data_IF_994168135111
#
_entry.id   IF_994168135111
#
_cell.length_a   1.000
_cell.length_b   1.000
_cell.length_c   1.000
_cell.angle_alpha   90.00
_cell.angle_beta   90.00
_cell.angle_gamma   90.00
#
_symmetry.space_group_name_H-M   'P 1'
#
loop_
_entity.id
_entity.type
_entity.pdbx_description
1 polymer ?
#
# COMPACT_ATOMS: atom_id res chain seq x y z
N UNK A 1 -20.97 57.11 34.54
CA UNK A 1 -20.74 55.92 35.16
C UNK A 1 -21.24 55.14 34.49
N UNK A 2 -20.02 54.07 34.46
CA UNK A 2 -18.87 53.61 34.47
C UNK A 2 -18.32 53.06 33.25
N UNK A 3 -17.19 53.31 32.69
CA UNK A 3 -16.62 53.04 31.28
C UNK A 3 -15.29 52.12 32.23
N UNK A 4 -15.40 50.69 32.08
CA UNK A 4 -14.36 49.41 32.82
C UNK A 4 -13.81 48.91 31.44
N UNK A 5 -12.70 49.71 30.55
CA UNK A 5 -11.40 49.11 30.63
C UNK A 5 -10.96 47.72 30.89
N UNK A 6 -10.79 46.27 30.49
CA UNK A 6 -9.88 45.58 30.87
C UNK A 6 -8.49 45.41 29.56
N UNK A 7 -7.58 45.42 30.35
CA UNK A 7 -6.16 45.92 29.34
C UNK A 7 -5.10 44.51 29.07
N UNK A 8 -4.62 44.62 27.69
CA UNK A 8 -3.93 43.21 27.35
C UNK A 8 -3.03 43.13 28.62
N UNK A 9 -2.68 41.77 28.54
CA UNK A 9 -1.50 41.28 29.37
C UNK A 9 -0.60 39.94 27.82
N UNK A 10 0.54 40.19 27.15
CA UNK A 10 1.61 39.26 26.79
C UNK A 10 1.95 38.74 28.35
N UNK A 11 3.10 38.00 28.67
CA UNK A 11 3.64 37.25 27.53
C UNK A 11 4.06 35.91 28.52
N UNK A 12 3.56 34.21 27.98
CA UNK A 12 4.74 33.88 28.67
C UNK A 12 5.02 32.35 27.84
N UNK A 13 6.52 32.78 27.16
CA UNK A 13 7.21 31.60 26.75
C UNK A 13 7.40 30.47 27.36
N UNK A 14 6.92 29.04 26.52
CA UNK A 14 7.22 27.46 27.12
C UNK A 14 7.61 26.98 26.05
N UNK A 15 9.15 27.09 25.87
CA UNK A 15 9.93 26.32 24.70
C UNK A 15 9.49 24.83 24.91
N UNK A 16 8.57 24.06 24.04
CA UNK A 16 8.43 23.09 24.14
C UNK A 16 9.32 22.00 23.39
N UNK A 17 10.40 21.31 24.34
CA UNK A 17 11.76 20.65 23.58
C UNK A 17 10.80 19.50 22.57
N UNK A 18 11.05 19.43 21.64
CA UNK A 18 10.51 18.63 20.68
C UNK A 18 11.78 17.15 20.95
N UNK A 19 11.85 16.33 21.85
CA UNK A 19 11.93 14.66 21.74
C UNK A 19 10.72 13.46 21.77
N UNK A 20 10.59 13.23 20.84
CA UNK A 20 8.98 11.95 20.49
C UNK A 20 10.57 10.97 20.40
N UNK A 21 10.79 10.32 21.15
CA UNK A 21 10.93 9.00 21.39
C UNK A 21 10.08 8.09 20.25
N UNK A 22 10.89 7.54 19.49
CA UNK A 22 9.87 6.47 18.57
C UNK A 22 10.28 5.12 19.62
N UNK A 23 9.01 4.74 20.37
CA UNK A 23 8.59 3.35 21.10
C UNK A 23 7.47 2.78 20.30
N UNK A 24 7.95 0.96 20.32
CA UNK A 24 7.78 0.16 19.71
C UNK A 24 6.08 -0.30 20.52
N UNK A 25 5.16 -0.42 20.16
CA UNK A 25 3.66 -0.53 21.28
C UNK A 25 3.36 -1.78 22.20
N UNK A 26 4.02 -1.43 23.19
CA UNK A 26 3.53 -2.05 24.12
C UNK A 26 3.00 -1.16 25.29
N UNK A 27 1.69 -0.91 25.27
CA UNK A 27 1.00 -0.55 25.95
C UNK A 27 -0.51 -0.57 25.41
N UNK A 28 -1.60 -1.74 26.16
CA UNK A 28 -2.54 -1.11 25.90
C UNK A 28 -3.33 -0.25 26.85
N UNK A 29 -3.36 1.28 25.89
CA UNK A 29 -4.71 1.83 26.56
C UNK A 29 -5.38 2.47 25.57
N UNK A 30 -6.79 2.75 25.54
CA UNK A 30 -7.68 3.00 24.89
C UNK A 30 -7.76 4.04 24.45
N UNK A 31 -6.90 4.93 23.36
CA UNK A 31 -6.93 6.05 23.27
C UNK A 31 -7.27 5.91 21.53
N UNK A 32 -8.42 6.83 20.99
CA UNK A 32 -8.94 6.76 19.98
C UNK A 32 -7.98 6.26 18.60
N UNK A 33 -8.13 5.38 18.17
CA UNK A 33 -7.37 4.92 16.83
C UNK A 33 -7.46 5.84 16.09
N UNK A 34 -7.11 7.61 16.63
CA UNK A 34 -6.78 8.23 15.31
C UNK A 34 -6.36 8.13 14.15
N UNK A 35 -6.36 8.01 13.04
CA UNK A 35 -5.32 7.47 12.07
C UNK A 35 -4.50 8.55 11.77
N UNK A 36 -2.79 7.97 12.44
CA UNK A 36 -1.83 8.91 12.24
C UNK A 36 -0.86 8.44 11.18
N UNK A 37 -0.94 8.96 10.11
CA UNK A 37 0.24 8.66 8.83
C UNK A 37 1.28 9.49 8.95
N UNK A 38 2.40 9.19 9.28
CA UNK A 38 3.29 10.39 9.37
C UNK A 38 3.74 11.53 8.41
N UNK A 39 3.55 10.93 6.93
CA UNK A 39 4.01 11.73 6.01
C UNK A 39 2.22 12.41 5.66
N UNK A 40 1.34 12.47 6.37
CA UNK A 40 -0.06 13.65 6.22
C UNK A 40 0.44 14.65 7.07
N UNK A 41 1.58 14.60 8.02
CA UNK A 41 1.98 15.83 8.88
C UNK A 41 3.24 16.58 8.57
N UNK A 42 3.84 15.74 7.68
CA UNK A 42 5.25 16.04 7.17
C UNK A 42 5.03 17.97 6.35
N UNK A 43 5.78 18.93 7.12
CA UNK A 43 6.01 20.40 6.80
C UNK A 43 6.64 20.22 6.10
N UNK A 44 7.56 19.55 5.38
CA UNK A 44 8.57 19.74 4.58
C UNK A 44 8.43 20.31 3.05
N UNK A 45 9.27 20.51 2.62
CA UNK A 45 9.04 21.19 0.82
C UNK A 45 8.44 19.29 -0.08
N UNK A 46 7.29 19.43 -0.02
CA UNK A 46 7.21 18.50 -0.94
C UNK A 46 7.56 18.56 -2.74
N UNK A 47 8.27 17.60 -3.02
CA UNK A 47 8.68 17.80 -4.07
C UNK A 47 7.33 17.82 -5.14
N UNK A 48 6.81 18.62 -5.96
CA UNK A 48 5.37 18.28 -6.68
C UNK A 48 6.38 18.50 -8.54
N UNK A 49 6.27 17.13 -8.50
CA UNK A 49 6.47 15.88 -9.86
C UNK A 49 5.74 17.04 -11.07
N UNK A 50 6.14 17.30 -12.17
CA UNK A 50 5.56 18.32 -12.60
C UNK A 50 4.49 17.39 -13.72
N UNK A 51 2.75 16.94 -12.98
CA UNK A 51 2.08 16.25 -13.92
C UNK A 51 1.70 17.10 -15.41
N UNK A 52 1.95 16.37 -16.02
CA UNK A 52 1.97 16.72 -17.51
C UNK A 52 1.82 15.74 -18.78
N UNK A 53 0.48 16.20 -19.69
CA UNK A 53 0.85 15.03 -20.43
C UNK A 53 1.53 15.40 -22.23
N UNK A 54 1.73 14.25 -22.73
CA UNK A 54 2.26 12.93 -22.31
C UNK A 54 2.81 12.54 -20.93
N UNK A 55 2.61 11.13 -20.34
CA UNK A 55 3.50 11.33 -19.51
C UNK A 55 5.22 10.91 -20.23
N UNK A 56 5.99 9.90 -19.55
CA UNK A 56 6.99 9.83 -19.68
C UNK A 56 7.58 8.83 -20.56
N UNK A 57 6.44 7.63 -20.43
CA UNK A 57 6.39 6.37 -21.10
C UNK A 57 5.25 6.29 -22.57
N UNK A 58 4.78 8.23 -22.63
CA UNK A 58 4.34 8.76 -23.73
C UNK A 58 2.69 8.12 -23.89
N UNK A 59 1.96 7.92 -22.50
CA UNK A 59 0.20 7.73 -22.47
C UNK A 59 -0.23 9.17 -22.67
N UNK A 60 -1.04 9.69 -23.53
CA UNK A 60 -2.01 10.79 -23.56
C UNK A 60 -3.18 10.58 -22.57
N UNK A 61 -3.54 12.01 -22.36
CA UNK A 61 -4.62 12.02 -21.68
C UNK A 61 -6.23 11.77 -22.46
N UNK A 62 -6.34 11.39 -23.57
CA UNK A 62 -7.47 10.98 -24.33
C UNK A 62 -7.14 9.10 -24.12
N UNK A 63 -5.97 8.55 -24.14
CA UNK A 63 -5.75 7.28 -24.58
C UNK A 63 -5.69 6.75 -23.00
N UNK A 64 -5.13 7.26 -21.59
CA UNK A 64 -5.63 7.38 -20.32
C UNK A 64 -7.12 7.20 -20.25
N UNK A 65 -7.72 8.25 -20.47
CA UNK A 65 -9.34 8.10 -20.81
C UNK A 65 -10.13 6.90 -20.72
N UNK A 66 -9.93 6.64 -22.13
CA UNK A 66 -10.55 5.51 -22.89
C UNK A 66 -9.86 3.83 -22.02
N UNK A 67 -8.19 4.10 -21.12
CA UNK A 67 -8.23 3.11 -20.56
C UNK A 67 -8.68 2.99 -19.09
N UNK A 68 -8.61 4.07 -18.20
CA UNK A 68 -9.54 4.59 -16.62
C UNK A 68 -11.39 3.58 -17.09
N UNK A 69 -12.29 4.50 -18.28
CA UNK A 69 -13.10 3.96 -18.48
C UNK A 69 -13.64 2.57 -18.87
N UNK A 70 -12.53 2.04 -19.83
CA UNK A 70 -12.76 0.50 -19.99
C UNK A 70 -12.71 -0.40 -19.10
N UNK A 71 -11.56 -0.47 -17.77
CA UNK A 71 -11.47 -0.96 -16.88
C UNK A 71 -12.13 -0.58 -16.05
N UNK A 72 -12.82 0.19 -15.42
CA UNK A 72 -13.49 0.72 -14.16
C UNK A 72 -14.80 0.38 -14.47
N UNK A 73 -15.72 1.19 -15.86
CA UNK A 73 -17.25 0.79 -16.32
C UNK A 73 -17.32 -0.85 -16.35
N UNK A 74 -16.09 -1.16 -17.27
CA UNK A 74 -16.83 -2.67 -17.45
C UNK A 74 -16.53 -3.62 -16.78
N UNK A 75 -15.40 -3.13 -15.51
CA UNK A 75 -15.41 -3.85 -14.57
C UNK A 75 -16.49 -4.72 -13.59
N UNK A 76 -16.91 -6.11 -12.88
CA UNK A 76 -18.07 -6.81 -12.78
C UNK A 76 -18.98 -5.85 -11.85
N UNK A 77 -18.25 -4.85 -10.86
CA UNK A 77 -18.74 -4.00 -10.21
C UNK A 77 -19.36 -3.00 -11.04
N UNK A 78 -18.28 -1.81 -11.96
CA UNK A 78 -18.87 -1.38 -12.53
C UNK A 78 -20.45 -1.50 -13.32
N UNK A 79 -20.20 -2.91 -13.60
CA UNK A 79 -21.44 -3.28 -14.54
C UNK A 79 -22.60 -3.31 -13.70
N UNK A 80 -22.39 -3.88 -12.64
CA UNK A 80 -23.69 -4.66 -11.60
C UNK A 80 -24.23 -3.38 -11.21
N UNK A 81 -23.17 -2.12 -10.23
CA UNK A 81 -24.09 -1.46 -9.51
C UNK A 81 -23.46 0.55 -10.32
N UNK A 82 -23.83 -0.12 -11.58
CA UNK A 82 -23.89 1.20 -12.60
C UNK A 82 -24.70 2.24 -11.70
N UNK A 83 -25.99 2.10 -11.73
CA UNK A 83 -26.90 2.93 -11.09
C UNK A 83 -26.61 3.46 -9.55
N UNK A 84 -26.33 2.54 -9.03
CA UNK A 84 -25.78 2.60 -7.36
C UNK A 84 -24.24 3.67 -7.50
N UNK A 85 -23.83 3.31 -8.31
CA UNK A 85 -22.39 4.06 -8.22
C UNK A 85 -22.70 5.94 -9.10
N UNK A 86 -23.17 5.90 -10.18
CA UNK A 86 -23.69 7.34 -10.45
C UNK A 86 -22.56 8.11 -10.53
N UNK A 87 -22.15 9.49 -9.90
CA UNK A 87 -21.11 10.65 -9.74
C UNK A 87 -19.74 9.77 -9.80
N UNK A 88 -20.26 8.81 -8.66
CA UNK A 88 -18.85 7.76 -7.47
C UNK A 88 -17.99 7.58 -9.22
N UNK A 89 -18.46 6.98 -10.49
CA UNK A 89 -17.70 6.77 -11.29
C UNK A 89 -17.16 7.20 -11.81
N UNK A 90 -17.51 8.48 -12.41
CA UNK A 90 -16.70 9.75 -12.80
C UNK A 90 -15.85 10.34 -12.24
N UNK A 91 -16.15 10.18 -10.24
CA UNK A 91 -14.66 10.89 -9.63
C UNK A 91 -13.50 9.86 -9.62
N UNK A 92 -14.44 8.64 -9.71
CA UNK A 92 -13.29 7.16 -10.01
C UNK A 92 -12.20 7.49 -11.00
N UNK A 93 -13.03 7.75 -12.27
CA UNK A 93 -12.25 7.92 -13.61
C UNK A 93 -10.79 9.30 -13.53
N UNK A 94 -11.88 9.99 -12.92
CA UNK A 94 -10.83 11.23 -12.41
C UNK A 94 -9.82 10.73 -11.99
N UNK A 95 -9.88 10.26 -10.46
CA UNK A 95 -8.58 9.74 -9.72
C UNK A 95 -7.92 8.75 -10.63
N UNK A 96 -8.40 7.61 -11.53
CA UNK A 96 -7.65 7.20 -12.41
C UNK A 96 -6.88 7.86 -13.76
N UNK A 97 -7.38 8.98 -13.71
CA UNK A 97 -6.27 9.76 -14.80
C UNK A 97 -5.23 10.29 -14.28
N UNK A 98 -5.01 11.35 -12.77
CA UNK A 98 -4.32 11.36 -11.82
C UNK A 98 -3.35 10.24 -11.48
N UNK A 99 -3.69 8.97 -11.21
CA UNK A 99 -2.29 8.01 -11.09
C UNK A 99 -2.42 7.59 -11.97
N UNK A 100 -2.63 7.21 -13.40
CA UNK A 100 -1.60 7.10 -14.48
C UNK A 100 -0.70 8.16 -14.87
N UNK A 101 -1.23 9.74 -14.65
CA UNK A 101 -0.74 10.84 -14.67
C UNK A 101 1.04 10.80 -13.87
N UNK A 102 0.45 10.24 -12.35
CA UNK A 102 1.79 10.24 -11.54
C UNK A 102 2.52 8.68 -11.78
N UNK A 103 1.87 7.74 -12.12
CA UNK A 103 2.61 6.34 -11.90
C UNK A 103 2.92 6.01 -13.42
N UNK A 104 2.17 6.35 -14.18
CA UNK A 104 3.10 6.14 -15.40
C UNK A 104 2.90 4.44 -16.14
N UNK A 105 1.86 3.68 -14.98
CA UNK A 105 1.74 2.67 -15.17
C UNK A 105 0.14 1.92 -15.10
N UNK A 106 -0.32 1.32 -15.89
CA UNK A 106 -1.40 1.11 -16.41
C UNK A 106 -2.02 -0.15 -15.18
N UNK A 107 -1.21 -0.72 -14.62
CA UNK A 107 -1.50 -1.72 -13.59
C UNK A 107 -2.07 -1.54 -12.47
N UNK A 108 -1.89 0.07 -11.98
CA UNK A 108 -2.68 0.51 -10.99
C UNK A 108 -4.10 0.89 -11.10
N UNK A 109 -4.92 0.77 -12.47
CA UNK A 109 -5.75 1.40 -12.65
C UNK A 109 -7.15 -0.12 -11.94
N UNK A 110 -6.74 -1.36 -11.93
CA UNK A 110 -7.22 -1.78 -11.26
C UNK A 110 -7.87 -2.21 -9.98
N UNK A 111 -6.58 -1.58 -9.16
CA UNK A 111 -6.74 -1.35 -7.89
C UNK A 111 -8.30 -0.40 -7.78
N UNK A 112 -8.29 0.57 -8.36
CA UNK A 112 -9.69 2.10 -7.98
C UNK A 112 -10.87 0.78 -8.47
N UNK A 113 -10.91 -0.51 -8.70
CA UNK A 113 -12.18 -1.10 -8.71
C UNK A 113 -12.42 -1.84 -7.05
N UNK A 114 -11.17 -1.94 -6.18
CA UNK A 114 -11.53 -1.75 -4.97
C UNK A 114 -12.88 -0.77 -4.25
N UNK A 115 -12.16 0.02 -4.39
CA UNK A 115 -13.07 1.94 -4.46
C UNK A 115 -14.40 1.56 -4.64
N UNK A 116 -14.36 0.91 -5.91
CA UNK A 116 -15.84 0.92 -6.37
C UNK A 116 -16.81 -0.11 -5.97
N UNK A 117 -16.29 -0.93 -5.55
CA UNK A 117 -16.23 -2.39 -4.29
C UNK A 117 -17.13 -1.57 -3.08
N UNK A 118 -16.29 -0.84 -2.09
CA UNK A 118 -16.63 -0.26 -0.95
C UNK A 118 -17.91 0.45 -1.48
N UNK A 119 -17.62 1.40 -2.50
CA UNK A 119 -18.62 2.39 -2.77
C UNK A 119 -20.10 2.00 -2.65
N UNK A 120 -20.04 0.78 -4.09
CA UNK A 120 -21.09 0.14 -3.65
C UNK A 120 -21.86 -0.69 -2.99
N UNK A 121 -21.11 -0.99 -1.82
CA UNK A 121 -21.18 -1.88 -0.84
C UNK A 121 -22.44 -1.06 0.19
N UNK A 122 -21.21 0.60 0.27
CA UNK A 122 -22.01 1.14 1.37
C UNK A 122 -23.43 1.71 0.64
N UNK A 123 -23.62 1.97 -1.00
CA UNK A 123 -24.66 2.18 -1.38
C UNK A 123 -25.95 1.17 -0.86
N UNK A 124 -25.64 -0.20 -1.73
CA UNK A 124 -26.65 -0.98 -1.23
C UNK A 124 -27.51 -1.07 0.27
N UNK A 125 -26.11 -1.14 1.09
CA UNK A 125 -26.66 -1.63 2.58
C UNK A 125 -27.27 -0.04 2.96
N UNK A 126 -26.75 1.09 2.62
CA UNK A 126 -27.77 2.57 3.12
C UNK A 126 -28.94 2.71 2.38
N UNK A 127 -29.29 1.80 1.04
CA UNK A 127 -30.57 1.97 0.30
C UNK A 127 -31.21 0.67 0.58
N UNK A 128 -31.01 -0.12 1.74
CA UNK A 128 -32.13 -0.54 1.81
C UNK A 128 -32.96 0.27 2.35
N UNK A 129 -33.20 0.80 3.16
CA UNK A 129 -34.40 1.90 3.51
C UNK A 129 -35.50 2.44 2.23
N UNK A 130 -34.69 2.72 0.61
CA UNK A 130 -35.37 3.08 -0.18
C UNK A 130 -36.26 2.26 -1.45
N UNK A 131 -35.37 1.01 -1.44
CA UNK A 131 -36.25 0.28 -2.76
C UNK A 131 -37.38 -0.57 -2.50
N UNK A 132 -38.51 0.38 -2.22
CA UNK A 132 -39.93 0.01 -3.53
C UNK A 132 -39.87 0.67 -4.48
N UNK A 133 -39.35 -0.51 -5.88
CA UNK A 133 -39.51 0.65 -6.81
C UNK A 133 -38.56 0.01 -8.30
N UNK A 134 -39.39 -1.24 -8.84
CA UNK A 134 -38.89 -1.80 -9.90
C UNK A 134 -38.30 -1.31 -10.97
N UNK A 135 -36.50 -1.14 -10.85
CA UNK A 135 -36.11 -0.40 -12.14
C UNK A 135 -35.60 -1.82 -12.40
N UNK A 136 -34.42 -1.45 -13.75
CA UNK A 136 -33.77 -3.05 -14.64
C UNK A 136 -32.82 -3.10 -13.89
N UNK A 137 -32.37 -3.16 -12.81
CA UNK A 137 -31.13 -2.87 -12.09
C UNK A 137 -30.64 -4.13 -11.75
N UNK A 138 -30.05 -4.59 -11.21
CA UNK A 138 -29.35 -6.04 -10.86
C UNK A 138 -29.86 -5.90 -9.55
N UNK A 139 -30.02 -7.12 -9.15
CA UNK A 139 -31.04 -7.27 -7.55
C UNK A 139 -29.79 -6.96 -6.71
N UNK A 140 -30.50 -6.60 -5.50
CA UNK A 140 -29.82 -6.54 -4.00
C UNK A 140 -28.90 -7.94 -4.26
N UNK A 141 -29.12 -9.24 -3.80
CA UNK A 141 -28.33 -10.13 -4.24
C UNK A 141 -27.54 -10.58 -5.05
N UNK A 142 -28.04 -10.22 -6.19
CA UNK A 142 -27.00 -10.31 -7.12
C UNK A 142 -25.57 -9.05 -6.92
N UNK A 143 -25.90 -8.31 -6.38
CA UNK A 143 -24.71 -6.96 -6.17
C UNK A 143 -23.93 -7.73 -5.14
N UNK A 144 -24.54 -8.29 -4.20
CA UNK A 144 -24.13 -9.00 -3.00
C UNK A 144 -23.51 -10.41 -2.89
N UNK A 145 -23.74 -10.84 -4.30
CA UNK A 145 -22.76 -12.03 -4.53
C UNK A 145 -21.76 -11.45 -5.16
N UNK A 146 -21.67 -10.23 -6.19
CA UNK A 146 -20.53 -9.67 -6.64
C UNK A 146 -19.37 -8.86 -5.56
N UNK A 147 -19.74 -8.88 -4.83
CA UNK A 147 -19.30 -8.34 -3.75
C UNK A 147 -18.82 -9.56 -2.93
N UNK A 148 -19.12 -10.20 -2.89
CA UNK A 148 -18.91 -11.86 -2.42
C UNK A 148 -17.66 -12.56 -3.04
N UNK A 149 -17.92 -12.58 -4.37
CA UNK A 149 -17.16 -13.10 -4.94
C UNK A 149 -16.33 -12.10 -6.19
N UNK A 150 -15.41 -11.14 -5.90
CA UNK A 150 -15.00 -10.47 -7.12
C UNK A 150 -14.63 -11.00 -8.36
N UNK A 151 -15.16 -10.58 -9.74
CA UNK A 151 -14.98 -10.38 -10.75
C UNK A 151 -15.39 -12.41 -11.22
N UNK A 152 -16.38 -13.10 -10.35
CA UNK A 152 -16.82 -14.14 -10.21
C UNK A 152 -15.81 -15.09 -10.37
N UNK A 153 -14.96 -14.76 -9.24
CA UNK A 153 -13.98 -15.38 -8.93
C UNK A 153 -13.03 -15.82 -10.25
N UNK A 154 -12.32 -14.89 -11.12
CA UNK A 154 -12.32 -14.68 -12.59
C UNK A 154 -12.71 -16.22 -13.14
N UNK A 155 -13.41 -16.77 -12.95
CA UNK A 155 -13.68 -18.21 -13.55
C UNK A 155 -12.76 -19.60 -12.94
N UNK A 156 -11.70 -18.93 -12.04
CA UNK A 156 -10.79 -20.13 -10.99
C UNK A 156 -11.43 -20.71 -9.83
N UNK A 157 -12.44 -20.62 -9.69
CA UNK A 157 -12.73 -21.00 -8.04
C UNK A 157 -14.65 -20.84 -8.12
N UNK A 158 -14.82 -21.32 -7.67
CA UNK A 158 -16.52 -21.68 -6.92
C UNK A 158 -16.42 -20.42 -5.88
N UNK A 159 -17.78 -19.80 -6.32
CA UNK A 159 -18.16 -18.72 -5.02
C UNK A 159 -18.88 -19.21 -4.13
N UNK A 160 -18.70 -19.26 -3.11
CA UNK A 160 -19.32 -19.83 -1.51
C UNK A 160 -19.83 -18.72 -1.22
N UNK A 161 -20.73 -19.09 -0.24
CA UNK A 161 -20.93 -18.07 1.17
C UNK A 161 -19.75 -17.16 1.62
N UNK A 162 -18.62 -17.39 1.63
CA UNK A 162 -17.42 -17.41 2.53
C UNK A 162 -16.83 -16.40 1.32
N UNK A 163 -16.63 -15.91 0.16
CA UNK A 163 -16.15 -16.07 -0.98
C UNK A 163 -15.65 -16.75 -1.86
N UNK A 164 -14.42 -16.32 -2.79
CA UNK A 164 -13.61 -17.67 -3.48
C UNK A 164 -13.37 -18.47 -2.96
N UNK A 165 -13.59 -19.69 -3.30
CA UNK A 165 -12.86 -21.19 -3.36
C UNK A 165 -11.92 -21.46 -4.53
N UNK A 166 -10.79 -21.10 -4.37
CA UNK A 166 -10.03 -21.36 -5.88
C UNK A 166 -9.70 -22.46 -5.98
N UNK A 167 -9.33 -22.80 -7.51
CA UNK A 167 -8.93 -24.20 -7.43
C UNK A 167 -7.66 -24.81 -7.12
N UNK A 168 -7.50 -25.84 -7.11
CA UNK A 168 -5.81 -26.55 -7.12
C UNK A 168 -4.67 -25.40 -7.56
N UNK A 169 -4.90 -24.86 -8.79
CA UNK A 169 -3.75 -24.39 -9.42
C UNK A 169 -4.01 -22.73 -9.15
N UNK A 170 -4.65 -21.79 -8.83
CA UNK A 170 -5.07 -20.87 -7.98
C UNK A 170 -5.15 -20.04 -7.14
N UNK A 171 -4.42 -18.88 -6.60
CA UNK A 171 -4.77 -18.49 -5.53
C UNK A 171 -5.19 -16.65 -5.51
N UNK A 172 -4.96 -16.00 -4.49
CA UNK A 172 -5.56 -14.92 -4.19
C UNK A 172 -7.19 -14.95 -3.56
N UNK A 173 -7.75 -13.67 -3.43
CA UNK A 173 -9.22 -13.24 -2.94
C UNK A 173 -10.11 -13.65 -4.19
N UNK A 174 -9.87 -13.36 -5.15
CA UNK A 174 -10.56 -13.77 -6.54
C UNK A 174 -10.11 -14.51 -7.53
N UNK A 175 -9.32 -15.60 -6.63
CA UNK A 175 -8.55 -16.41 -7.86
C UNK A 175 -8.06 -16.27 -9.19
N UNK A 176 -7.22 -15.30 -9.20
CA UNK A 176 -6.12 -14.48 -10.37
C UNK A 176 -5.48 -14.71 -10.74
N UNK A 177 -4.28 -15.14 -8.63
CA UNK A 177 -3.14 -15.60 -9.54
C UNK A 177 -2.93 -17.14 -9.72
N UNK A 178 -2.31 -17.69 -10.53
CA UNK A 178 -1.40 -19.07 -10.53
C UNK A 178 -1.12 -18.96 -9.49
N UNK A 179 -1.29 -20.72 -9.06
CA UNK A 179 -0.01 -20.93 -7.85
C UNK A 179 1.57 -21.48 -8.28
N UNK A 180 1.28 -21.23 -9.91
CA UNK A 180 2.08 -21.72 -10.44
C UNK A 180 3.21 -20.76 -11.03
N UNK A 181 2.90 -19.41 -10.31
CA UNK A 181 3.93 -18.05 -10.20
C UNK A 181 4.85 -18.76 -9.43
N UNK A 182 6.10 -18.65 -9.78
CA UNK A 182 7.02 -18.69 -8.74
C UNK A 182 7.33 -17.30 -7.88
N UNK A 183 7.70 -17.55 -6.72
CA UNK A 183 7.52 -16.45 -5.89
C UNK A 183 8.91 -15.56 -6.38
N UNK A 184 8.63 -14.33 -6.75
CA UNK A 184 9.21 -12.94 -7.38
C UNK A 184 9.21 -12.13 -6.69
N UNK A 185 10.75 -11.53 -6.04
CA UNK A 185 10.92 -10.12 -5.38
C UNK A 185 10.63 -8.91 -6.48
N UNK A 186 9.70 -8.31 -6.59
CA UNK A 186 9.80 -6.91 -7.70
C UNK A 186 9.87 -6.15 -7.43
N UNK A 187 10.30 -5.30 -5.74
CA UNK A 187 10.89 -4.61 -5.61
C UNK A 187 10.85 -4.64 -3.73
N UNK A 188 11.84 -4.01 -2.69
CA UNK A 188 12.13 -3.38 -1.20
C UNK A 188 11.43 -1.94 -1.76
N UNK A 189 10.82 -2.12 -0.34
CA UNK A 189 10.44 -0.38 0.27
C UNK A 189 11.53 0.32 0.28
N UNK A 190 11.28 1.70 0.20
CA UNK A 190 12.37 2.88 -0.19
C UNK A 190 13.37 2.63 -1.34
N UNK A 191 13.04 1.48 -2.50
CA UNK A 191 14.02 0.77 -3.53
C UNK A 191 15.32 -0.18 -2.61
N UNK A 192 15.02 -0.02 -1.33
CA UNK A 192 16.07 -0.97 -0.28
C UNK A 192 17.01 0.18 0.25
N UNK A 193 16.70 1.08 0.44
CA UNK A 193 17.29 2.45 1.05
C UNK A 193 16.47 2.59 2.51
N UNK A 194 17.28 2.63 3.72
CA UNK A 194 17.12 3.16 4.83
C UNK A 194 18.14 3.79 5.42
N UNK A 195 17.95 4.89 6.07
CA UNK A 195 18.90 6.13 6.62
C UNK A 195 18.56 5.76 8.73
N UNK A 196 19.30 5.46 8.92
CA UNK A 196 19.83 4.84 10.34
C UNK A 196 19.53 6.21 11.60
N UNK A 197 19.42 7.47 10.70
CA UNK A 197 19.24 8.44 11.95
C UNK A 197 17.77 8.85 12.02
N UNK A 198 16.74 8.49 10.56
CA UNK A 198 15.70 8.69 11.10
C UNK A 198 14.54 7.14 11.00
N UNK A 199 15.40 5.99 11.55
CA UNK A 199 14.72 4.53 11.58
C UNK A 199 15.73 3.33 11.73
N UNK A 200 15.18 2.53 12.96
CA UNK A 200 16.32 1.28 13.46
C UNK A 200 16.80 0.60 12.33
N UNK A 201 16.04 1.08 11.27
CA UNK A 201 16.67 -0.12 10.29
C UNK A 201 16.19 -1.40 10.25
N UNK A 202 15.66 -2.21 11.70
CA UNK A 202 14.99 -3.41 11.80
C UNK A 202 14.54 -4.23 11.19
N UNK A 203 13.69 -3.51 10.08
CA UNK A 203 12.54 -4.29 9.01
C UNK A 203 12.59 -4.16 7.53
N UNK A 204 11.91 -4.42 6.68
CA UNK A 204 11.61 -4.16 5.27
C UNK A 204 10.57 -4.57 4.83
N UNK A 205 10.20 -3.64 3.66
CA UNK A 205 8.90 -4.36 3.60
C UNK A 205 9.06 -5.04 2.03
N UNK A 206 9.33 -6.35 1.64
CA UNK A 206 9.27 -6.91 0.57
C UNK A 206 8.37 -6.99 -0.54
N UNK A 207 7.98 -6.08 -1.71
CA UNK A 207 7.16 -6.72 -2.43
C UNK A 207 7.53 -7.66 -3.85
N UNK A 208 6.09 -8.30 -4.11
CA UNK A 208 6.56 -9.66 -5.08
C UNK A 208 5.11 -9.95 -5.51
N UNK A 209 5.52 -11.36 -5.74
CA UNK A 209 4.50 -12.18 -6.19
C UNK A 209 4.50 -13.23 -6.11
N UNK A 210 2.69 -13.54 -5.64
CA UNK A 210 2.95 -15.42 -4.85
C UNK A 210 3.15 -15.47 -3.68
N UNK A 211 3.57 -14.46 -2.84
CA UNK A 211 3.39 -14.82 -1.01
C UNK A 211 2.07 -15.69 -0.30
N UNK A 212 2.75 -16.61 0.33
CA UNK A 212 1.65 -17.39 0.98
C UNK A 212 1.79 -17.04 2.73
N UNK A 213 1.00 -16.99 3.04
CA UNK A 213 0.87 -17.67 4.46
C UNK A 213 0.98 -18.89 4.64
N UNK A 214 2.39 -19.24 5.57
CA UNK A 214 2.64 -20.23 6.03
C UNK A 214 3.61 -20.59 6.74
N UNK A 215 4.15 -21.56 7.89
CA UNK A 215 4.79 -21.71 8.89
C UNK A 215 6.09 -21.52 7.99
N UNK A 216 6.22 -22.01 6.77
CA UNK A 216 7.75 -21.55 6.20
C UNK A 216 8.10 -20.93 5.60
N UNK A 217 7.00 -19.61 5.45
CA UNK A 217 7.36 -18.29 5.07
C UNK A 217 8.73 -17.88 5.86
N UNK A 218 9.38 -17.64 5.74
CA UNK A 218 10.88 -16.78 5.95
C UNK A 218 11.60 -16.34 5.29
N UNK A 219 12.26 -14.96 5.61
CA UNK A 219 13.27 -13.83 4.79
C UNK A 219 14.98 -14.57 5.46
N UNK A 220 15.55 -14.89 3.92
CA UNK A 220 17.21 -15.45 4.00
C UNK A 220 17.69 -13.92 3.85
N UNK A 221 18.61 -13.17 4.87
CA UNK A 221 19.08 -12.09 5.05
C UNK A 221 20.93 -11.99 4.97
N UNK A 222 21.23 -11.60 3.80
CA UNK A 222 22.93 -12.31 3.88
C UNK A 222 23.31 -10.72 3.90
N UNK A 223 24.31 -10.40 4.94
CA UNK A 223 24.92 -8.91 4.96
C UNK A 223 26.02 -9.49 3.46
N UNK A 224 26.43 -8.27 3.24
CA UNK A 224 27.42 -7.57 1.83
C UNK A 224 28.21 -6.98 2.65
N UNK A 225 29.93 -7.05 2.45
CA UNK A 225 30.70 -6.27 2.97
C UNK A 225 31.18 -5.59 1.51
N UNK A 226 31.75 -4.44 1.77
CA UNK A 226 32.91 -4.35 -0.20
C UNK A 226 33.93 -4.52 0.98
N UNK A 227 35.20 -5.22 0.06
CA UNK A 227 36.42 -5.50 0.08
C UNK A 227 36.86 -5.30 -1.05
N UNK A 228 37.71 -4.13 -1.22
CA UNK A 228 38.25 -3.88 -2.57
C UNK A 228 37.50 -3.04 -3.72
N UNK A 229 36.05 -2.70 -3.54
CA UNK A 229 35.26 -2.69 -4.72
C UNK A 229 34.22 -3.74 -5.12
N UNK A 230 34.43 -4.79 -4.68
CA UNK A 230 33.69 -5.95 -4.82
C UNK A 230 32.77 -6.15 -3.09
N UNK A 231 31.31 -6.48 -3.47
CA UNK A 231 30.93 -6.74 -2.41
C UNK A 231 30.46 -8.16 -2.36
N UNK A 232 31.01 -8.73 -1.06
CA UNK A 232 31.48 -10.15 -0.64
C UNK A 232 29.99 -10.63 0.30
N UNK A 233 29.53 -11.43 0.44
CA UNK A 233 28.64 -12.49 1.25
C UNK A 233 29.33 -12.72 2.36
N UNK A 234 29.20 -12.13 3.85
CA UNK A 234 29.21 -12.84 4.72
C UNK A 234 27.94 -13.44 5.66
N UNK A 235 27.65 -12.92 6.53
CA UNK A 235 26.60 -13.40 7.76
C UNK A 235 25.19 -13.85 6.94
N UNK A 236 25.01 -14.84 6.94
CA UNK A 236 23.86 -15.09 6.28
C UNK A 236 22.83 -15.89 7.63
N UNK A 237 21.53 -15.05 7.76
CA UNK A 237 20.94 -15.63 9.07
C UNK A 237 19.05 -15.94 7.79
N UNK A 238 18.58 -16.85 8.94
CA UNK A 238 16.82 -16.56 8.43
C UNK A 238 16.46 -16.29 9.09
N UNK A 239 15.39 -14.70 9.25
CA UNK A 239 14.75 -14.53 10.28
C UNK A 239 12.90 -14.59 9.77
N UNK A 240 11.80 -14.75 10.84
CA UNK A 240 11.16 -14.75 10.53
C UNK A 240 10.22 -14.15 9.44
N UNK A 241 9.73 -14.15 8.02
CA UNK A 241 8.95 -13.09 7.25
C UNK A 241 7.45 -13.38 7.61
N UNK A 242 6.97 -11.85 8.04
CA UNK A 242 5.63 -11.67 8.87
C UNK A 242 4.35 -11.06 7.68
N UNK A 243 4.12 -11.97 6.91
CA UNK A 243 2.75 -11.93 6.08
C UNK A 243 1.57 -11.13 5.96
N UNK A 244 1.31 -10.03 5.10
CA UNK A 244 0.66 -9.13 4.60
C UNK A 244 0.28 -9.37 3.47
N UNK A 245 0.31 -9.54 2.63
CA UNK A 245 -0.55 -10.20 1.30
C UNK A 245 0.27 -11.33 0.21
N UNK A 246 -0.62 -11.67 -0.65
CA UNK A 246 0.03 -12.26 -1.48
C UNK A 246 0.58 -11.62 -2.43
N UNK A 247 1.56 -9.86 -2.60
CA UNK A 247 2.46 -9.16 -2.89
C UNK A 247 2.67 -8.38 -1.66
N UNK A 248 2.78 -9.08 -0.79
CA UNK A 248 3.80 -7.64 0.41
C UNK A 248 3.98 -8.89 1.58
N UNK A 249 5.31 -9.11 1.88
CA UNK A 249 5.39 -9.48 3.53
C UNK A 249 7.09 -8.41 3.94
N UNK A 250 6.94 -8.78 5.24
CA UNK A 250 7.58 -8.17 5.93
C UNK A 250 8.89 -8.80 6.46
N UNK A 251 10.23 -8.46 6.52
CA UNK A 251 11.04 -9.09 6.77
C UNK A 251 11.94 -8.34 8.04
N UNK A 252 12.46 -9.20 8.80
CA UNK A 252 13.47 -8.69 9.98
C UNK A 252 15.07 -8.57 9.43
N UNK A 253 15.72 -7.72 9.58
CA UNK A 253 17.04 -7.07 9.16
C UNK A 253 17.62 -7.24 10.63
N UNK A 254 18.48 -8.28 10.73
CA UNK A 254 19.73 -8.33 11.68
C UNK A 254 20.35 -7.05 12.37
N UNK A 255 20.32 -6.64 13.21
CA UNK A 255 21.10 -5.66 13.81
C UNK A 255 22.80 -5.70 13.51
N UNK A 256 23.47 -4.58 13.35
CA UNK A 256 24.70 -4.39 13.06
C UNK A 256 25.38 -4.77 14.02
N UNK A 257 26.03 -5.90 14.59
CA UNK A 257 26.97 -5.98 15.41
C UNK A 257 28.34 -5.14 14.54
N UNK A 258 28.61 -4.50 14.96
CA UNK A 258 29.91 -3.64 14.23
C UNK A 258 31.36 -4.06 15.42
N UNK A 259 32.42 -4.97 14.61
CA UNK A 259 33.23 -4.84 15.53
C UNK A 259 34.61 -3.82 14.81
N UNK A 260 35.44 -3.60 16.36
CA UNK A 260 36.16 -2.08 15.96
C UNK A 260 37.29 -2.53 14.94
N UNK A 261 37.48 -3.54 14.58
CA UNK A 261 38.10 -3.74 13.04
C UNK A 261 37.61 -3.21 11.50
N UNK A 262 36.04 -3.14 11.79
CA UNK A 262 35.38 -2.85 10.47
C UNK A 262 35.48 -1.44 10.31
N UNK A 263 35.46 -0.17 11.30
CA UNK A 263 35.38 0.49 11.66
C UNK A 263 36.11 1.96 11.17
N UNK A 264 37.00 1.09 10.40
CA UNK A 264 38.61 2.19 10.08
C UNK A 264 38.31 2.01 8.71
N UNK A 265 38.20 1.77 7.90
CA UNK A 265 37.61 2.28 6.59
C UNK A 265 36.50 2.96 6.18
N UNK A 266 35.95 4.07 6.71
CA UNK A 266 34.49 4.73 6.11
C UNK A 266 35.41 6.46 6.30
N UNK A 267 35.82 6.20 4.69
CA UNK A 267 35.97 7.98 4.32
C UNK A 267 34.27 8.48 3.47
N UNK A 268 34.36 9.45 4.42
CA UNK A 268 33.01 10.35 3.76
C UNK A 268 32.80 10.51 2.27
N UNK A 269 31.91 10.53 1.04
CA UNK A 269 30.56 10.49 1.47
C UNK A 269 29.84 9.78 0.50
N UNK A 270 28.62 9.11 0.83
CA UNK A 270 27.82 8.06 -0.27
C UNK A 270 27.92 6.55 -0.28
N UNK A 271 28.73 6.19 0.60
CA UNK A 271 28.60 4.65 1.01
C UNK A 271 28.06 4.01 1.51
N UNK A 272 26.67 3.43 1.56
CA UNK A 272 25.88 2.60 2.58
C UNK A 272 26.49 2.11 3.85
N UNK A 273 26.74 2.39 5.04
CA UNK A 273 26.84 1.99 6.34
C UNK A 273 26.51 0.61 6.31
N UNK A 274 25.79 0.15 5.96
CA UNK A 274 25.96 -1.33 5.62
C UNK A 274 25.17 -1.81 4.33
N UNK A 275 24.92 -3.18 3.85
CA UNK A 275 24.27 -3.43 2.88
C UNK A 275 23.49 -4.78 3.74
N UNK A 276 22.58 -5.38 2.91
CA UNK A 276 21.88 -6.89 2.64
C UNK A 276 21.27 -7.13 1.74
N UNK A 277 21.50 -8.30 1.23
CA UNK A 277 20.87 -9.26 0.58
C UNK A 277 19.19 -10.10 1.07
N UNK A 278 18.44 -9.79 0.90
CA UNK A 278 17.18 -10.34 1.19
C UNK A 278 16.32 -11.06 -0.05
N UNK A 279 16.19 -12.53 0.19
CA UNK A 279 15.30 -13.73 -0.21
C UNK A 279 13.99 -14.11 0.94
N UNK A 280 13.27 -14.37 -0.10
CA UNK A 280 12.07 -14.97 0.84
C UNK A 280 11.59 -15.48 -0.12
#
# INVERSE_FOLDING_TARGET
TEDLRRTKRQDDHYEYSSFHSLHSPSQRDSESFAYFFPEDYFEGIRTKLPLAWPTPNGLTAVKAQEICHQILANSTIGLVCKGLLGKQMDETIEICLLDLQLKDDMTWVKALIALLENECERRVLGNRVLHVGNHPFATQEEILTVLRCPAFCNGNGQCTELGCQCFEDHSSYDCSIAKKQGLEITGLENGGLCDVRLSDCTRVRVFGLGFKESPNLNCEVTRLINLNGEWISREQETTKADFLSSEAVDCQIPLLNITETEAVHFVADDEPFARWQVKV
#
